data_IF_826837743402
#
_entry.id   IF_826837743402
#
_cell.length_a   1.000
_cell.length_b   1.000
_cell.length_c   1.000
_cell.angle_alpha   90.00
_cell.angle_beta   90.00
_cell.angle_gamma   90.00
#
_symmetry.space_group_name_H-M   'P 1'
#
loop_
_entity.id
_entity.type
_entity.pdbx_description
1 polymer ?
#
# COMPACT_ATOMS: atom_id res chain seq x y z
N UNK A 1 -0.25 -43.84 10.55
CA UNK A 1 -1.33 -42.81 9.38
C UNK A 1 -2.45 -42.22 9.79
N UNK A 2 -2.83 -41.11 10.40
CA UNK A 2 -4.02 -40.66 11.11
C UNK A 2 -5.20 -40.78 9.91
N UNK A 3 -6.39 -41.69 10.15
CA UNK A 3 -7.40 -41.99 9.07
C UNK A 3 -8.08 -40.45 8.52
N UNK A 4 -7.87 -40.56 6.93
CA UNK A 4 -8.72 -39.27 6.95
C UNK A 4 -10.46 -39.29 6.91
N UNK A 5 -11.13 -38.31 7.61
CA UNK A 5 -12.12 -38.10 7.87
C UNK A 5 -12.66 -38.10 6.48
N UNK A 6 -13.93 -38.26 5.87
CA UNK A 6 -14.43 -38.25 4.80
C UNK A 6 -14.77 -36.77 4.77
N UNK A 7 -14.92 -36.47 3.37
CA UNK A 7 -14.60 -35.02 2.76
C UNK A 7 -16.49 -34.39 3.41
N UNK A 8 -17.65 -35.35 2.95
CA UNK A 8 -18.98 -34.95 3.55
C UNK A 8 -18.97 -34.22 4.85
N UNK A 9 -18.39 -35.13 5.57
CA UNK A 9 -18.18 -34.33 7.15
C UNK A 9 -17.62 -32.99 7.73
N UNK A 10 -16.70 -32.98 6.54
CA UNK A 10 -16.33 -31.50 6.50
C UNK A 10 -17.62 -30.66 5.85
N UNK A 11 -17.84 -30.95 4.81
CA UNK A 11 -19.22 -29.83 4.25
C UNK A 11 -20.35 -30.12 5.23
N UNK A 12 -20.70 -30.91 5.54
CA UNK A 12 -21.74 -30.83 7.16
C UNK A 12 -21.19 -29.80 8.39
N UNK A 13 -20.16 -30.15 8.59
CA UNK A 13 -19.91 -29.15 9.22
C UNK A 13 -19.78 -27.93 9.21
N UNK A 14 -19.63 -27.20 7.67
CA UNK A 14 -19.32 -26.11 7.10
C UNK A 14 -21.12 -25.46 7.20
N UNK A 15 -21.99 -26.42 6.56
CA UNK A 15 -23.12 -26.18 6.80
C UNK A 15 -24.18 -25.87 8.16
N UNK A 16 -23.73 -26.39 9.09
CA UNK A 16 -23.45 -26.24 10.72
C UNK A 16 -23.40 -24.76 11.03
N UNK A 17 -22.40 -24.41 10.52
CA UNK A 17 -21.54 -23.51 10.75
C UNK A 17 -22.43 -21.90 10.18
N UNK A 18 -22.47 -22.09 8.91
CA UNK A 18 -23.32 -21.34 7.82
C UNK A 18 -24.89 -21.05 9.25
N UNK A 19 -25.31 -22.19 9.42
CA UNK A 19 -26.78 -21.80 9.96
C UNK A 19 -26.81 -21.18 10.75
N UNK A 20 -25.42 -20.64 11.79
CA UNK A 20 -25.64 -19.71 12.74
C UNK A 20 -24.74 -20.58 14.15
N UNK A 21 -24.98 -21.48 13.82
CA UNK A 21 -23.89 -22.84 14.83
C UNK A 21 -22.65 -22.24 15.01
N UNK A 22 -22.22 -21.72 16.55
CA UNK A 22 -20.55 -22.04 16.51
C UNK A 22 -19.95 -23.35 16.51
N UNK A 23 -19.04 -23.12 15.66
CA UNK A 23 -18.01 -24.37 15.36
C UNK A 23 -17.89 -25.26 16.45
N UNK A 24 -17.23 -25.21 17.49
CA UNK A 24 -16.73 -25.69 18.54
C UNK A 24 -18.48 -26.51 19.34
N UNK A 25 -19.58 -25.97 19.05
CA UNK A 25 -21.13 -26.23 19.23
C UNK A 25 -21.47 -27.30 18.43
N UNK A 26 -21.01 -27.40 17.10
CA UNK A 26 -21.00 -28.41 16.10
C UNK A 26 -20.26 -29.44 16.33
N UNK A 27 -18.99 -29.56 16.73
CA UNK A 27 -17.85 -30.81 17.61
C UNK A 27 -18.19 -31.24 18.79
N UNK A 28 -19.74 -30.58 19.21
CA UNK A 28 -20.17 -31.80 20.28
C UNK A 28 -20.51 -32.78 19.71
N UNK A 29 -21.52 -32.86 18.67
CA UNK A 29 -22.41 -33.87 17.83
C UNK A 29 -21.84 -35.07 17.40
N UNK A 30 -22.85 -36.05 17.95
CA UNK A 30 -22.05 -37.66 17.50
C UNK A 30 -21.47 -37.53 16.29
N UNK A 31 -21.92 -37.52 15.21
CA UNK A 31 -21.59 -36.98 13.92
C UNK A 31 -20.46 -36.35 13.46
N UNK A 32 -19.98 -35.37 13.88
CA UNK A 32 -18.83 -34.57 13.81
C UNK A 32 -17.58 -34.56 14.32
N UNK A 33 -16.32 -34.42 14.34
CA UNK A 33 -15.06 -34.05 14.55
C UNK A 33 -14.57 -33.36 15.65
N UNK A 34 -13.97 -33.96 17.31
CA UNK A 34 -13.64 -33.04 17.61
C UNK A 34 -13.03 -31.88 17.18
N UNK A 35 -12.96 -30.82 18.51
CA UNK A 35 -12.59 -29.65 17.77
C UNK A 35 -11.04 -29.82 17.67
N UNK A 36 -10.15 -30.60 18.13
CA UNK A 36 -8.61 -30.51 18.27
C UNK A 36 -8.18 -31.48 16.68
N UNK A 37 -9.24 -31.63 16.37
CA UNK A 37 -8.83 -32.08 14.54
C UNK A 37 -10.09 -31.26 13.70
N UNK A 38 -10.48 -30.37 14.17
CA UNK A 38 -11.08 -29.68 13.18
C UNK A 38 -10.32 -28.19 13.12
N UNK A 39 -9.61 -27.96 14.50
CA UNK A 39 -8.81 -26.46 14.50
C UNK A 39 -7.16 -27.13 13.59
N UNK A 40 -7.12 -28.89 13.40
CA UNK A 40 -5.74 -28.54 12.67
C UNK A 40 -6.23 -28.80 11.36
N UNK A 41 -7.12 -29.14 10.86
CA UNK A 41 -7.93 -29.05 9.81
C UNK A 41 -8.04 -27.41 8.84
N UNK A 42 -8.32 -26.72 9.73
CA UNK A 42 -8.53 -25.20 9.81
C UNK A 42 -7.11 -24.66 9.57
N UNK A 43 -6.01 -24.95 10.37
CA UNK A 43 -4.90 -24.21 10.24
C UNK A 43 -3.96 -25.02 9.08
N UNK A 44 -4.37 -26.45 9.09
CA UNK A 44 -3.26 -27.01 8.13
C UNK A 44 -3.30 -26.98 6.45
N UNK A 45 -4.94 -26.93 5.73
CA UNK A 45 -5.15 -26.88 4.96
C UNK A 45 -6.18 -25.54 4.61
N UNK A 46 -5.01 -24.73 3.55
CA UNK A 46 -5.36 -23.21 3.31
C UNK A 46 -6.92 -23.13 2.64
N UNK A 47 -7.71 -24.36 1.53
CA UNK A 47 -8.61 -24.32 1.06
C UNK A 47 -9.80 -24.65 1.75
N UNK A 48 -9.63 -25.66 2.96
CA UNK A 48 -10.76 -25.55 4.12
C UNK A 48 -10.70 -24.27 5.23
N UNK A 49 -9.63 -23.49 5.01
CA UNK A 49 -9.55 -22.53 6.09
C UNK A 49 -10.49 -21.11 5.42
N UNK A 50 -10.40 -21.17 4.17
CA UNK A 50 -11.09 -20.10 3.02
C UNK A 50 -12.22 -20.38 3.22
N UNK A 51 -12.83 -21.87 3.31
CA UNK A 51 -14.87 -22.29 2.94
C UNK A 51 -15.23 -21.64 4.37
N UNK A 52 -14.16 -22.35 5.41
CA UNK A 52 -15.00 -21.99 7.11
C UNK A 52 -14.82 -20.34 7.11
N UNK A 53 -13.74 -19.42 6.70
CA UNK A 53 -13.88 -18.00 6.73
C UNK A 53 -15.09 -17.91 6.14
N UNK A 54 -15.50 -18.00 4.51
CA UNK A 54 -16.79 -17.65 4.63
C UNK A 54 -18.31 -18.40 5.38
N UNK A 55 -17.99 -19.04 5.92
CA UNK A 55 -18.53 -19.92 6.90
C UNK A 55 -18.89 -18.88 7.80
N UNK A 56 -18.33 -18.63 8.41
CA UNK A 56 -18.13 -17.26 9.19
C UNK A 56 -18.76 -16.59 8.89
N UNK A 57 -18.63 -15.93 7.67
CA UNK A 57 -19.01 -14.79 7.06
C UNK A 57 -20.41 -14.94 7.44
N UNK A 58 -20.95 -15.92 6.66
CA UNK A 58 -22.47 -16.20 6.22
C UNK A 58 -23.45 -16.13 8.22
N UNK A 59 -22.45 -17.03 9.06
CA UNK A 59 -22.74 -17.06 10.17
C UNK A 59 -23.32 -15.43 10.07
N UNK A 60 -22.57 -14.31 10.60
CA UNK A 60 -22.35 -13.30 10.46
C UNK A 60 -23.86 -12.34 10.49
N UNK A 61 -24.32 -12.87 8.82
CA UNK A 61 -25.21 -12.56 8.39
C UNK A 61 -26.35 -13.51 9.12
N UNK A 62 -26.85 -14.29 9.30
CA UNK A 62 -27.95 -14.71 10.31
C UNK A 62 -27.82 -14.33 11.42
N UNK A 63 -26.69 -13.92 12.14
CA UNK A 63 -26.83 -12.88 13.11
C UNK A 63 -27.94 -11.45 13.77
N UNK A 64 -27.52 -11.38 12.20
CA UNK A 64 -27.96 -10.15 11.18
C UNK A 64 -29.46 -10.33 11.11
N UNK A 65 -29.56 -11.08 10.58
CA UNK A 65 -31.34 -11.71 10.38
C UNK A 65 -32.27 -11.98 11.81
N UNK A 66 -31.48 -12.80 12.69
CA UNK A 66 -32.06 -13.19 14.27
C UNK A 66 -32.30 -11.67 14.86
N UNK A 67 -31.93 -10.52 14.63
CA UNK A 67 -32.80 -9.51 15.25
C UNK A 67 -33.97 -9.04 14.74
N UNK A 68 -34.10 -9.50 13.95
CA UNK A 68 -35.70 -9.10 13.06
C UNK A 68 -36.78 -10.15 13.99
N UNK A 69 -36.24 -11.39 14.25
CA UNK A 69 -37.14 -12.35 15.37
C UNK A 69 -37.31 -12.06 16.61
N UNK A 70 -36.10 -11.29 17.39
CA UNK A 70 -35.87 -11.13 18.31
C UNK A 70 -37.04 -9.90 18.06
N UNK A 71 -36.63 -8.91 17.42
CA UNK A 71 -37.90 -7.76 17.97
C UNK A 71 -39.81 -8.23 17.51
N UNK A 72 -39.55 -9.35 16.65
CA UNK A 72 -41.23 -9.59 16.42
C UNK A 72 -41.79 -10.34 18.08
N UNK A 73 -40.74 -11.24 18.68
CA UNK A 73 -40.85 -12.02 19.60
C UNK A 73 -41.33 -10.64 20.97
N UNK A 74 -40.30 -9.95 20.83
CA UNK A 74 -40.22 -8.33 22.04
C UNK A 74 -41.87 -8.12 21.93
N UNK A 75 -42.24 -7.73 20.52
CA UNK A 75 -43.50 -7.13 20.17
C UNK A 75 -44.85 -7.41 20.34
N UNK A 76 -44.99 -9.45 20.59
CA UNK A 76 -45.78 -10.13 20.97
C UNK A 76 -45.78 -10.51 22.51
N UNK A 77 -44.69 -9.76 23.10
CA UNK A 77 -44.84 -9.77 24.74
C UNK A 77 -43.72 -11.41 24.93
N UNK A 78 -43.47 -12.14 24.12
CA UNK A 78 -43.03 -13.64 23.94
C UNK A 78 -41.64 -13.47 25.16
N UNK A 79 -41.16 -11.99 24.64
CA UNK A 79 -39.28 -12.04 25.32
C UNK A 79 -39.88 -10.65 26.30
N UNK A 80 -39.02 -10.68 27.59
CA UNK A 80 -38.45 -9.29 28.44
C UNK A 80 -37.87 -8.70 27.08
N UNK A 81 -38.05 -7.31 27.47
CA UNK A 81 -37.43 -6.25 26.77
C UNK A 81 -36.08 -6.11 27.26
N UNK A 82 -35.69 -6.37 28.16
CA UNK A 82 -34.26 -6.10 28.41
C UNK A 82 -33.39 -7.35 28.38
N UNK A 83 -33.93 -8.53 28.89
CA UNK A 83 -33.19 -9.44 27.99
C UNK A 83 -32.98 -9.38 26.87
N UNK A 84 -34.19 -9.08 25.39
CA UNK A 84 -33.70 -9.24 24.51
C UNK A 84 -32.78 -7.81 23.89
N UNK A 85 -32.44 -6.74 24.76
CA UNK A 85 -31.46 -5.94 24.37
C UNK A 85 -30.30 -6.39 24.81
N UNK A 86 -30.39 -7.15 26.07
CA UNK A 86 -28.56 -7.82 25.77
C UNK A 86 -28.23 -8.85 25.04
N UNK A 87 -29.44 -9.76 24.83
CA UNK A 87 -29.05 -10.43 23.45
C UNK A 87 -29.09 -9.75 22.23
N UNK A 88 -29.32 -8.45 21.54
CA UNK A 88 -29.57 -8.06 20.51
C UNK A 88 -28.16 -7.58 20.41
N UNK A 89 -27.92 -7.00 21.56
CA UNK A 89 -26.20 -6.17 21.76
C UNK A 89 -25.30 -7.41 21.30
N UNK A 90 -25.30 -8.50 21.90
CA UNK A 90 -24.68 -9.42 21.45
C UNK A 90 -24.32 -9.91 20.14
N UNK A 91 -25.75 -10.20 19.37
CA UNK A 91 -25.50 -10.28 18.03
C UNK A 91 -25.28 -9.29 16.98
N UNK A 92 -25.56 -8.00 17.52
CA UNK A 92 -24.91 -7.25 16.74
C UNK A 92 -23.38 -7.30 16.73
N UNK A 93 -22.79 -6.80 18.08
CA UNK A 93 -20.96 -7.18 18.42
C UNK A 93 -20.64 -8.42 17.34
N UNK A 94 -21.16 -9.34 17.69
CA UNK A 94 -20.42 -10.34 16.88
C UNK A 94 -20.93 -10.58 15.29
N UNK A 95 -22.01 -10.14 15.22
CA UNK A 95 -22.23 -9.75 13.38
C UNK A 95 -21.28 -8.96 12.72
N UNK A 96 -20.66 -7.61 13.63
CA UNK A 96 -19.75 -6.55 13.30
C UNK A 96 -18.50 -7.67 13.80
N UNK A 97 -18.23 -8.52 14.38
CA UNK A 97 -15.89 -8.92 14.19
C UNK A 97 -16.86 -10.51 12.93
N UNK A 98 -17.42 -10.94 13.29
CA UNK A 98 -17.60 -11.96 11.63
C UNK A 98 -17.42 -11.46 10.62
N UNK A 99 -18.31 -9.98 10.33
CA UNK A 99 -18.47 -9.76 8.91
C UNK A 99 -18.19 -7.97 9.19
N UNK A 100 -16.88 -7.79 9.24
CA UNK A 100 -16.40 -6.03 9.43
C UNK A 100 -16.96 -5.52 8.39
N UNK A 101 -16.62 -5.46 7.28
CA UNK A 101 -17.12 -5.01 5.85
C UNK A 101 -18.50 -4.67 5.90
N UNK A 102 -19.25 -5.42 6.41
CA UNK A 102 -20.88 -5.15 5.91
C UNK A 102 -21.51 -4.45 7.51
N UNK A 103 -20.72 -5.14 8.86
CA UNK A 103 -21.71 -4.98 9.73
C UNK A 103 -20.78 -4.11 10.46
N UNK A 104 -19.57 -3.46 10.50
CA UNK A 104 -18.47 -2.83 11.25
C UNK A 104 -18.60 -1.44 11.00
N UNK A 105 -18.65 -1.17 12.26
CA UNK A 105 -18.68 0.25 12.46
C UNK A 105 -17.72 1.22 11.19
N UNK A 106 -18.76 2.38 10.82
CA UNK A 106 -17.94 2.71 9.86
C UNK A 106 -18.13 4.19 10.55
N UNK A 107 -16.40 4.85 10.31
CA UNK A 107 -16.15 6.47 10.87
C UNK A 107 -16.16 7.21 9.77
N UNK A 108 -16.84 8.49 9.13
CA UNK A 108 -16.54 9.26 8.29
C UNK A 108 -16.01 10.15 9.12
N UNK A 109 -14.71 10.32 8.42
CA UNK A 109 -13.37 11.31 9.12
C UNK A 109 -13.34 12.24 7.90
N UNK A 110 -13.91 13.43 7.98
CA UNK A 110 -13.79 14.96 7.46
C UNK A 110 -12.59 15.10 7.52
N UNK A 111 -11.63 15.03 6.80
CA UNK A 111 -10.18 15.95 6.72
C UNK A 111 -10.48 17.56 6.56
N UNK A 112 -10.54 18.04 7.20
CA UNK A 112 -10.77 19.78 6.50
C UNK A 112 -9.38 20.45 6.61
N UNK A 113 -8.86 20.05 5.37
CA UNK A 113 -7.11 20.57 5.36
C UNK A 113 -7.52 22.17 5.57
N UNK A 114 -6.85 22.64 6.72
CA UNK A 114 -7.00 23.94 6.88
C UNK A 114 -5.75 24.89 6.09
N UNK A 115 -5.96 25.43 5.23
CA UNK A 115 -4.75 25.87 4.23
C UNK A 115 -3.44 26.14 5.28
N UNK A 116 -2.78 25.52 5.47
CA UNK A 116 -1.75 25.79 5.97
C UNK A 116 -1.24 24.48 7.07
N UNK A 117 -1.55 23.23 6.42
CA UNK A 117 -1.54 22.27 7.03
C UNK A 117 0.04 21.26 6.77
N UNK A 118 0.95 21.60 7.60
CA UNK A 118 2.38 20.85 7.20
C UNK A 118 2.76 20.02 5.85
N UNK A 119 1.72 19.20 6.01
CA UNK A 119 1.96 18.67 4.66
C UNK A 119 2.51 19.45 3.19
N UNK A 120 1.69 20.42 2.99
CA UNK A 120 1.63 21.67 2.20
C UNK A 120 2.48 22.59 2.21
N UNK A 121 2.87 22.82 3.40
CA UNK A 121 4.26 23.88 3.37
C UNK A 121 5.12 22.99 3.65
N UNK A 122 5.59 22.39 3.74
CA UNK A 122 6.70 21.31 3.47
C UNK A 122 6.59 20.83 1.72
N UNK A 123 5.53 21.10 1.40
CA UNK A 123 5.51 20.78 -0.18
C UNK A 123 6.03 22.06 -0.90
N UNK A 124 5.30 23.54 -0.75
CA UNK A 124 5.84 24.78 -0.66
C UNK A 124 7.31 24.97 -0.67
N UNK A 125 7.79 24.73 0.88
CA UNK A 125 9.25 24.57 0.83
C UNK A 125 10.13 23.88 -0.09
N UNK A 126 9.75 22.53 0.31
CA UNK A 126 10.28 21.97 -1.52
C UNK A 126 10.90 22.46 -2.64
N UNK A 127 9.40 22.97 -3.10
CA UNK A 127 9.18 23.67 -4.72
C UNK A 127 10.18 25.31 -3.90
N UNK A 128 10.37 25.65 -3.10
CA UNK A 128 11.29 26.53 -3.46
C UNK A 128 12.83 26.62 -3.49
N UNK A 129 12.92 25.95 -2.47
CA UNK A 129 14.14 25.29 -2.68
C UNK A 129 15.06 24.59 -3.82
N UNK A 130 13.94 23.94 -4.59
CA UNK A 130 14.34 23.33 -6.04
C UNK A 130 14.08 24.71 -6.89
N UNK A 131 13.83 25.82 -6.91
CA UNK A 131 13.66 27.06 -7.82
C UNK A 131 15.04 27.79 -7.56
N UNK A 132 15.09 28.07 -6.32
CA UNK A 132 16.39 28.55 -5.58
C UNK A 132 17.63 27.98 -6.00
N UNK A 133 17.53 26.45 -6.65
CA UNK A 133 18.70 25.60 -6.99
C UNK A 133 18.80 26.02 -8.22
N UNK A 134 17.82 25.76 -8.89
CA UNK A 134 18.01 26.47 -10.45
C UNK A 134 18.25 27.65 -10.83
N UNK A 135 17.58 28.72 -9.85
CA UNK A 135 18.57 30.14 -10.51
C UNK A 135 20.08 29.94 -9.95
N UNK A 136 20.65 29.40 -8.65
CA UNK A 136 21.97 29.26 -8.87
C UNK A 136 22.69 28.96 -10.00
N UNK A 137 22.25 27.43 -10.64
CA UNK A 137 22.59 26.95 -11.94
C UNK A 137 22.79 28.20 -12.68
N UNK A 138 21.63 28.97 -13.24
CA UNK A 138 21.39 29.88 -14.43
C UNK A 138 22.79 30.97 -13.84
N UNK A 139 22.55 31.30 -13.10
CA UNK A 139 23.72 32.55 -12.30
C UNK A 139 25.20 31.89 -12.70
N UNK A 140 25.50 31.05 -12.17
CA UNK A 140 26.91 30.31 -12.32
C UNK A 140 27.11 30.30 -14.03
N UNK A 141 26.17 30.13 -14.54
CA UNK A 141 26.09 30.23 -16.31
C UNK A 141 26.24 31.19 -16.79
N UNK A 142 25.48 32.17 -16.46
CA UNK A 142 25.70 33.72 -17.08
C UNK A 142 26.87 34.24 -16.05
N UNK A 143 27.78 34.12 -15.28
CA UNK A 143 28.88 34.12 -14.74
C UNK A 143 30.32 33.72 -15.63
N UNK A 144 30.10 32.81 -15.83
CA UNK A 144 31.47 31.96 -16.48
C UNK A 144 31.38 32.38 -17.93
N UNK A 145 29.83 32.65 -18.76
CA UNK A 145 29.70 33.38 -19.98
C UNK A 145 30.32 34.57 -20.09
N UNK A 146 30.60 35.47 -18.99
CA UNK A 146 30.67 37.15 -19.03
C UNK A 146 32.38 36.99 -18.96
N UNK A 147 32.70 36.46 -17.97
CA UNK A 147 34.23 35.72 -18.14
C UNK A 147 34.95 35.35 -19.11
N UNK A 148 34.19 34.27 -20.08
CA UNK A 148 34.54 34.00 -21.49
C UNK A 148 34.57 34.84 -22.19
N UNK A 149 33.60 36.40 -22.32
CA UNK A 149 33.39 37.47 -23.09
C UNK A 149 34.39 38.65 -23.12
N UNK A 150 34.57 38.93 -21.48
CA UNK A 150 35.78 39.81 -20.88
C UNK A 150 37.21 38.97 -21.04
N UNK A 151 37.50 37.99 -21.31
CA UNK A 151 38.76 37.34 -22.18
C UNK A 151 39.21 37.80 -23.24
N UNK A 152 38.05 37.28 -24.36
CA UNK A 152 38.13 37.54 -25.89
C UNK A 152 38.22 38.99 -25.69
N UNK A 153 38.15 40.41 -25.54
CA UNK A 153 38.28 41.44 -25.39
C UNK A 153 39.69 42.35 -25.69
N UNK A 154 40.54 41.44 -24.75
CA UNK A 154 42.15 42.05 -24.27
C UNK A 154 43.00 41.32 -25.54
N UNK A 155 43.01 40.42 -26.20
CA UNK A 155 43.81 39.82 -27.24
C UNK A 155 43.92 39.52 -28.58
N UNK A 156 44.01 41.41 -29.58
CA UNK A 156 44.37 41.68 -30.25
C UNK A 156 44.51 43.14 -30.57
N UNK A 157 45.38 43.47 -30.07
CA UNK A 157 45.99 45.16 -30.81
C UNK A 157 47.40 45.08 -30.89
N UNK A 158 48.25 44.14 -31.90
CA UNK A 158 49.35 44.14 -32.20
C UNK A 158 49.63 44.61 -33.68
N UNK A 159 49.89 45.58 -33.91
CA UNK A 159 49.65 46.63 -35.22
C UNK A 159 50.84 45.33 -36.41
N UNK A 160 50.57 45.11 -37.27
CA UNK A 160 51.08 44.27 -38.29
C UNK A 160 51.67 45.57 -39.30
N UNK A 161 52.79 46.02 -38.90
CA UNK A 161 53.25 47.18 -40.31
C UNK A 161 54.30 46.63 -40.94
N UNK A 162 53.57 46.11 -42.49
CA UNK A 162 53.89 45.76 -43.86
C UNK A 162 55.64 46.60 -44.40
N UNK A 163 56.92 46.47 -44.62
CA UNK A 163 57.74 46.53 -45.08
C UNK A 163 58.38 45.42 -45.62
N UNK A 164 58.45 45.21 -47.15
CA UNK A 164 58.82 43.78 -47.40
C UNK A 164 60.74 44.00 -48.23
N UNK A 165 60.75 43.37 -48.85
CA UNK A 165 61.27 41.76 -49.06
C UNK A 165 62.80 41.36 -49.21
N UNK A 166 62.64 40.02 -49.31
CA UNK A 166 62.93 39.00 -49.78
C UNK A 166 63.85 38.06 -49.65
N UNK A 167 63.39 36.87 -50.30
CA UNK A 167 64.54 35.66 -50.56
C UNK A 167 65.55 34.98 -49.97
N UNK A 168 65.10 33.59 -49.83
CA UNK A 168 65.57 32.39 -50.56
C UNK A 168 65.84 31.40 -49.73
N UNK A 169 65.95 30.01 -49.85
CA UNK A 169 66.48 28.87 -50.15
C UNK A 169 66.55 27.83 -48.58
N UNK A 170 66.02 26.64 -48.75
CA UNK A 170 66.26 25.21 -48.74
C UNK A 170 67.69 25.58 -48.09
N UNK A 171 67.36 24.14 -46.58
CA UNK A 171 67.92 22.79 -46.89
C UNK A 171 67.78 21.62 -45.92
N UNK A 172 67.34 21.22 -46.49
CA UNK A 172 67.70 19.65 -45.40
C UNK A 172 67.73 19.32 -43.66
N UNK A 173 67.26 18.10 -43.20
CA UNK A 173 66.95 17.01 -43.52
C UNK A 173 66.63 16.40 -42.33
N UNK A 174 65.83 15.12 -41.80
CA UNK A 174 66.24 13.90 -41.05
C UNK A 174 65.38 14.59 -39.27
N UNK A 175 64.30 13.75 -38.74
CA UNK A 175 63.84 12.63 -38.96
C UNK A 175 64.11 12.02 -37.99
N UNK A 176 63.35 10.85 -37.15
CA UNK A 176 63.21 9.57 -36.43
C UNK A 176 61.41 9.67 -35.38
N UNK A 177 60.99 8.71 -36.12
CA UNK A 177 60.02 7.67 -35.29
C UNK A 177 60.31 7.49 -34.39
N UNK A 178 58.65 7.19 -33.93
CA UNK A 178 58.11 6.01 -33.06
C UNK A 178 57.88 6.39 -31.68
N UNK A 179 57.22 6.17 -30.51
CA UNK A 179 56.54 4.49 -30.92
C UNK A 179 55.27 5.11 -29.44
N UNK A 180 54.32 5.01 -30.07
CA UNK A 180 53.03 3.42 -29.56
C UNK A 180 53.22 3.20 -28.21
N UNK A 181 52.04 3.17 -27.75
CA UNK A 181 51.27 2.01 -26.74
C UNK A 181 50.53 2.94 -25.21
N UNK A 182 49.55 2.71 -25.22
CA UNK A 182 48.37 1.51 -24.88
C UNK A 182 49.32 0.60 -23.74
#
# INVERSE_FOLDING_TARGET
MSARLPDEVWVEFLSRVTAGRAGQSVCKDKDMPAWGTTWNKIHNDKDFERKYMNALASRGMIYADQLDEINRRVLNGEIDPQAARLVSDNFKWTAARLLPKVYGDKQQVDVTHEAGGSYLDLLQQVNKAAQLKHVDVVEQREDTSDGLRARATEVNHISINSDLPKKQANKRKKGKKLSTGS
#
